data_IF_454933005837
#
_entry.id   IF_454933005837
#
_cell.length_a   1.000
_cell.length_b   1.000
_cell.length_c   1.000
_cell.angle_alpha   90.00
_cell.angle_beta   90.00
_cell.angle_gamma   90.00
#
_symmetry.space_group_name_H-M   'P 1'
#
loop_
_entity.id
_entity.type
_entity.pdbx_description
1 polymer ?
#
# COMPACT_ATOMS: atom_id res chain seq x y z
N UNK A 1 -24.27 -34.72 13.25
CA UNK A 1 -23.23 -34.19 13.57
C UNK A 1 -22.19 -33.44 12.36
N UNK A 2 -22.68 -32.11 12.38
CA UNK A 2 -22.39 -31.54 11.24
C UNK A 2 -21.72 -30.40 11.28
N UNK A 3 -20.67 -30.00 10.79
CA UNK A 3 -19.63 -28.59 10.28
C UNK A 3 -19.44 -27.71 11.29
N UNK A 4 -17.92 -28.52 11.64
CA UNK A 4 -17.00 -27.15 12.09
C UNK A 4 -17.06 -26.08 11.46
N UNK A 5 -17.32 -25.08 11.80
CA UNK A 5 -17.06 -23.55 11.60
C UNK A 5 -15.59 -23.15 11.39
N UNK A 6 -14.73 -22.96 10.46
CA UNK A 6 -13.62 -22.59 10.12
C UNK A 6 -13.78 -20.97 10.32
N UNK A 7 -13.79 -20.06 11.27
CA UNK A 7 -13.76 -18.34 11.50
C UNK A 7 -12.54 -18.71 11.40
N UNK A 8 -12.15 -18.04 9.69
CA UNK A 8 -11.10 -16.65 9.71
C UNK A 8 -11.90 -15.83 9.15
N UNK A 9 -12.13 -15.13 10.34
CA UNK A 9 -12.64 -13.55 10.45
C UNK A 9 -11.41 -12.98 10.21
N UNK A 10 -10.69 -12.42 8.67
CA UNK A 10 -10.43 -11.20 8.25
C UNK A 10 -11.38 -10.19 8.57
N UNK A 11 -10.60 -9.11 9.52
CA UNK A 11 -10.93 -7.89 10.14
C UNK A 11 -11.44 -7.10 8.62
N UNK A 12 -12.21 -7.25 8.28
CA UNK A 12 -13.28 -6.32 7.33
C UNK A 12 -14.00 -5.37 8.37
N UNK A 13 -13.11 -4.29 8.88
CA UNK A 13 -13.74 -3.42 9.72
C UNK A 13 -14.11 -2.22 8.80
N UNK A 14 -15.40 -2.61 8.80
CA UNK A 14 -16.26 -1.47 7.48
C UNK A 14 -15.84 -0.02 8.44
N UNK A 15 -15.05 0.26 8.16
CA UNK A 15 -14.55 1.74 8.55
C UNK A 15 -15.65 2.85 7.54
N UNK A 16 -16.63 2.88 8.17
CA UNK A 16 -17.28 3.95 7.84
C UNK A 16 -16.72 5.25 7.97
N UNK A 17 -15.58 5.84 6.81
CA UNK A 17 -14.86 7.06 7.12
C UNK A 17 -15.29 8.08 6.69
N UNK A 18 -15.82 9.05 7.04
CA UNK A 18 -16.24 10.59 7.05
C UNK A 18 -15.09 11.61 5.94
N UNK A 19 -14.54 10.59 5.57
CA UNK A 19 -13.95 11.23 4.16
C UNK A 19 -14.30 11.66 3.21
N UNK A 20 -15.74 11.57 2.90
CA UNK A 20 -16.50 11.49 1.78
C UNK A 20 -17.27 12.48 1.27
N UNK A 21 -16.85 13.68 1.42
CA UNK A 21 -17.05 15.07 0.59
C UNK A 21 -16.84 15.97 -0.17
N UNK A 22 -15.03 15.46 -0.42
CA UNK A 22 -14.40 16.44 -1.00
C UNK A 22 -13.49 16.19 -2.18
N UNK A 23 -14.08 15.28 -2.55
CA UNK A 23 -13.36 14.54 -3.85
C UNK A 23 -13.46 15.38 -4.98
N UNK A 24 -15.24 15.90 -5.11
CA UNK A 24 -15.76 16.21 -6.25
C UNK A 24 -15.30 17.49 -6.75
N UNK A 25 -15.20 18.29 -5.63
CA UNK A 25 -14.98 20.08 -5.34
C UNK A 25 -13.22 19.91 -5.63
N UNK A 26 -12.73 18.86 -5.55
CA UNK A 26 -10.81 18.79 -6.24
C UNK A 26 -11.27 18.43 -7.66
N UNK A 27 -12.01 17.51 -8.29
CA UNK A 27 -11.87 17.19 -9.32
C UNK A 27 -12.55 18.44 -10.43
N UNK A 28 -13.69 19.79 -9.66
CA UNK A 28 -13.71 20.14 -10.15
C UNK A 28 -12.66 21.40 -10.01
N UNK A 29 -11.63 21.55 -9.45
CA UNK A 29 -10.68 22.55 -9.74
C UNK A 29 -9.65 22.27 -11.09
N UNK A 30 -9.96 21.13 -12.16
CA UNK A 30 -9.29 20.66 -12.91
C UNK A 30 -8.33 19.23 -12.57
N UNK A 31 -8.15 18.51 -13.55
CA UNK A 31 -7.48 17.37 -13.65
C UNK A 31 -6.24 17.05 -13.02
N UNK A 32 -5.70 18.37 -13.71
CA UNK A 32 -4.11 18.35 -12.84
C UNK A 32 -3.87 18.69 -11.20
N UNK A 33 -4.61 19.75 -10.97
CA UNK A 33 -4.89 19.82 -9.57
C UNK A 33 -5.04 19.08 -8.95
N UNK A 34 -6.71 18.33 -9.04
CA UNK A 34 -6.72 16.95 -8.54
C UNK A 34 -6.03 15.75 -8.45
N UNK A 35 -5.22 15.14 -9.59
CA UNK A 35 -3.98 14.56 -9.47
C UNK A 35 -3.10 14.50 -8.76
N UNK A 36 -2.36 16.31 -8.82
CA UNK A 36 -1.18 16.14 -7.91
C UNK A 36 -1.92 16.05 -6.26
N UNK A 37 -2.94 16.84 -6.08
CA UNK A 37 -3.15 16.39 -4.59
C UNK A 37 -4.09 15.29 -4.23
N UNK A 38 -4.35 14.31 -4.93
CA UNK A 38 -4.42 12.96 -4.94
C UNK A 38 -3.44 11.74 -4.80
N UNK A 39 -2.17 12.33 -5.78
CA UNK A 39 -1.09 11.70 -5.55
C UNK A 39 0.10 12.45 -4.25
N UNK A 40 -0.40 13.23 -3.35
CA UNK A 40 0.41 13.50 -2.10
C UNK A 40 -0.34 12.82 -0.90
N UNK A 41 -1.80 13.13 -1.06
CA UNK A 41 -2.75 12.20 0.12
C UNK A 41 -2.77 11.12 0.00
N UNK A 42 -2.55 10.62 -1.28
CA UNK A 42 -2.35 8.94 -1.21
C UNK A 42 -1.20 8.15 -0.78
N UNK A 43 0.09 8.92 -1.22
CA UNK A 43 1.50 8.83 -1.10
C UNK A 43 2.01 7.93 -0.08
N UNK A 44 1.25 8.08 1.30
CA UNK A 44 1.84 7.32 2.77
C UNK A 44 0.86 6.02 2.30
N UNK A 45 -0.19 6.10 1.98
CA UNK A 45 -0.99 4.47 1.79
C UNK A 45 -0.24 3.37 0.52
N UNK A 46 -0.21 4.20 -0.18
CA UNK A 46 0.74 3.48 -1.58
C UNK A 46 2.06 3.13 -0.46
N UNK A 47 2.77 3.67 -0.21
CA UNK A 47 4.15 3.66 0.19
C UNK A 47 3.96 2.85 1.23
N UNK A 48 3.01 2.86 2.26
CA UNK A 48 2.21 1.48 3.38
C UNK A 48 2.10 0.17 3.07
N UNK A 49 1.27 0.50 1.70
CA UNK A 49 0.95 -0.69 0.87
C UNK A 49 1.85 -1.57 0.18
N UNK A 50 3.28 -1.03 -0.50
CA UNK A 50 4.33 -1.58 -1.10
C UNK A 50 5.31 -1.66 0.16
N UNK A 51 5.29 -1.43 1.25
CA UNK A 51 6.30 -1.94 2.23
C UNK A 51 5.55 -3.12 3.07
N UNK A 52 4.30 -3.25 3.08
CA UNK A 52 3.59 -4.30 3.84
C UNK A 52 3.76 -5.38 3.00
N UNK A 53 3.13 -5.01 1.34
CA UNK A 53 3.12 -6.27 0.58
C UNK A 53 4.91 -6.89 0.62
N UNK A 54 5.93 -5.88 0.12
CA UNK A 54 7.03 -6.74 -0.02
C UNK A 54 7.97 -7.38 1.31
N UNK A 55 7.49 -7.05 3.01
CA UNK A 55 7.71 -7.54 3.84
C UNK A 55 7.48 -9.10 3.72
N UNK A 56 8.19 -10.25 4.58
CA UNK A 56 8.09 -11.49 4.73
C UNK A 56 8.30 -12.55 3.41
N UNK A 57 9.09 -12.21 2.56
CA UNK A 57 9.53 -13.18 1.45
C UNK A 57 10.44 -14.39 2.17
N UNK A 58 10.79 -14.01 2.89
CA UNK A 58 12.12 -14.78 3.60
C UNK A 58 11.66 -15.02 4.97
N UNK A 59 12.11 -16.19 5.32
CA UNK A 59 12.35 -16.51 7.05
C UNK A 59 13.27 -16.90 7.37
N UNK A 60 14.86 -17.35 6.53
CA UNK A 60 15.50 -17.63 6.57
C UNK A 60 16.83 -17.23 5.53
N UNK A 61 18.35 -17.06 6.08
CA UNK A 61 18.71 -17.08 4.83
C UNK A 61 19.32 -18.55 4.22
N UNK A 62 19.10 -19.78 5.02
CA UNK A 62 19.76 -20.68 4.93
C UNK A 62 18.39 -21.43 4.06
N UNK A 63 19.26 -21.95 2.51
CA UNK A 63 18.16 -22.80 1.73
C UNK A 63 17.25 -24.02 2.49
N UNK A 64 16.46 -24.29 1.79
CA UNK A 64 16.02 -25.94 2.01
C UNK A 64 16.53 -26.57 1.61
N UNK A 65 16.92 -27.84 1.91
CA UNK A 65 17.42 -29.06 1.24
C UNK A 65 16.87 -28.82 0.02
N UNK A 66 17.84 -30.12 -0.71
CA UNK A 66 17.18 -30.33 -2.26
C UNK A 66 15.95 -31.08 -1.92
N UNK A 67 14.79 -30.70 -3.01
CA UNK A 67 13.35 -31.14 -3.05
C UNK A 67 12.42 -30.74 -1.99
N UNK A 68 13.18 -29.74 -0.97
CA UNK A 68 12.13 -29.59 0.86
C UNK A 68 11.14 -28.59 0.07
N UNK A 69 10.08 -28.44 0.63
CA UNK A 69 8.94 -27.06 0.18
C UNK A 69 8.46 -26.98 1.50
N UNK A 70 7.40 -25.97 1.14
CA UNK A 70 7.04 -25.45 2.69
C UNK A 70 6.04 -24.29 2.16
N UNK A 71 4.87 -24.59 3.28
CA UNK A 71 3.67 -23.77 2.77
C UNK A 71 3.46 -22.87 3.87
N UNK A 72 3.07 -21.68 4.02
CA UNK A 72 3.48 -20.83 5.13
C UNK A 72 2.37 -19.90 4.64
N UNK A 73 1.64 -19.37 5.71
CA UNK A 73 0.75 -18.41 5.81
C UNK A 73 1.59 -17.01 6.69
N UNK A 74 1.10 -16.12 5.87
CA UNK A 74 2.05 -14.79 6.51
C UNK A 74 1.71 -13.72 6.67
N UNK A 75 1.20 -13.30 8.02
CA UNK A 75 0.91 -11.98 8.27
C UNK A 75 1.65 -10.88 8.46
N UNK A 76 1.42 -9.33 7.80
CA UNK A 76 2.53 -8.54 7.98
C UNK A 76 1.58 -7.09 8.53
N UNK A 77 2.13 -6.42 8.94
CA UNK A 77 1.65 -4.52 8.90
C UNK A 77 3.02 -3.66 8.58
N UNK A 78 2.22 -3.21 7.87
CA UNK A 78 3.65 -1.52 7.76
C UNK A 78 3.25 -0.36 8.26
N UNK A 79 3.72 -0.07 9.07
CA UNK A 79 3.35 1.26 10.09
C UNK A 79 4.25 2.80 9.41
N UNK A 80 2.70 3.65 9.89
CA UNK A 80 2.68 4.90 8.81
C UNK A 80 3.35 5.97 9.78
N UNK A 81 4.57 6.44 9.96
CA UNK A 81 5.30 7.45 10.60
C UNK A 81 4.50 8.81 10.91
N UNK A 82 4.71 9.38 11.98
CA UNK A 82 3.71 10.91 12.14
C UNK A 82 4.28 11.77 10.75
N UNK A 83 5.35 11.61 10.53
CA UNK A 83 5.71 12.72 9.63
C UNK A 83 5.07 12.58 7.75
N UNK A 84 4.54 11.31 7.88
CA UNK A 84 3.38 10.92 6.80
C UNK A 84 2.41 11.17 6.77
N UNK A 85 1.97 12.08 7.80
CA UNK A 85 0.50 11.96 8.34
C UNK A 85 0.23 13.46 7.78
N UNK A 86 0.67 14.50 6.95
CA UNK A 86 0.56 15.93 6.94
C UNK A 86 1.68 16.04 5.80
N UNK A 87 1.34 16.93 4.41
CA UNK A 87 2.01 17.15 3.98
C UNK A 87 1.96 18.68 3.75
N UNK A 88 2.67 19.66 3.16
CA UNK A 88 2.68 21.16 2.66
C UNK A 88 2.24 21.25 1.45
N UNK A 89 0.41 21.60 1.35
CA UNK A 89 0.51 22.40 -0.16
C UNK A 89 0.79 23.48 -0.43
N UNK A 90 1.07 23.54 -1.25
CA UNK A 90 1.50 25.00 -1.68
C UNK A 90 0.92 25.52 -3.00
N UNK A 91 -0.23 26.41 -2.92
CA UNK A 91 -1.09 26.43 -3.84
C UNK A 91 -0.62 27.08 -4.78
N UNK A 92 0.82 27.92 -5.32
CA UNK A 92 1.49 28.10 -6.45
C UNK A 92 1.89 27.09 -7.18
N UNK A 93 2.16 25.71 -6.56
CA UNK A 93 1.69 24.61 -7.64
C UNK A 93 0.68 23.46 -8.23
N UNK A 94 -0.63 24.62 -8.05
CA UNK A 94 -1.75 24.30 -8.53
C UNK A 94 -2.22 25.48 -9.09
N UNK A 95 -2.98 25.24 -10.16
CA UNK A 95 -3.70 26.33 -11.37
C UNK A 95 -4.88 26.90 -11.17
N UNK A 96 -5.69 26.18 -10.17
CA UNK A 96 -7.35 26.82 -9.98
C UNK A 96 -7.48 27.03 -8.66
N UNK A 97 -6.22 26.37 -7.45
CA UNK A 97 -6.94 26.42 -6.34
C UNK A 97 -6.06 27.21 -5.59
N UNK A 98 -6.50 28.04 -4.35
CA UNK A 98 -6.30 28.81 -3.50
C UNK A 98 -7.15 28.29 -2.03
N UNK A 99 -6.24 28.97 -1.20
CA UNK A 99 -6.76 28.62 0.37
C UNK A 99 -7.66 30.13 0.56
N UNK A 100 -8.79 29.69 1.22
CA UNK A 100 -9.92 30.66 1.78
C UNK A 100 -9.16 32.24 1.91
N UNK A 101 -8.33 32.04 3.12
CA UNK A 101 -7.66 33.25 3.75
C UNK A 101 -6.35 33.48 2.93
N UNK A 102 -6.25 33.34 1.84
CA UNK A 102 -5.22 33.84 0.72
C UNK A 102 -3.54 33.63 1.33
N UNK A 103 -3.40 32.57 2.19
CA UNK A 103 -2.40 31.61 2.31
C UNK A 103 -1.70 31.05 1.32
N UNK A 104 -0.39 31.01 1.10
CA UNK A 104 0.50 30.43 -0.14
C UNK A 104 0.42 28.81 0.43
N UNK A 105 0.85 28.35 1.67
CA UNK A 105 1.15 27.00 2.23
C UNK A 105 0.46 26.76 3.07
N UNK A 106 0.31 25.93 3.49
CA UNK A 106 -0.39 25.11 4.43
C UNK A 106 -0.30 23.50 4.70
N UNK A 107 0.18 23.26 5.68
CA UNK A 107 -0.25 21.28 6.15
C UNK A 107 -1.55 21.30 5.73
N UNK A 108 -1.48 20.11 5.32
CA UNK A 108 -2.81 19.58 5.13
C UNK A 108 -3.04 17.77 5.82
N UNK A 109 -3.86 16.98 5.71
CA UNK A 109 -3.43 15.85 5.94
C UNK A 109 -3.94 15.09 4.75
N UNK A 110 -2.78 13.82 4.73
CA UNK A 110 -2.57 12.50 4.21
C UNK A 110 -4.15 12.04 4.34
N UNK A 111 -3.91 10.71 3.87
CA UNK A 111 -4.69 9.73 3.94
C UNK A 111 -4.76 9.28 5.56
N UNK A 112 -3.54 8.72 6.07
CA UNK A 112 -3.41 9.16 7.52
C UNK A 112 -3.38 10.21 8.61
N UNK A 113 -3.49 10.78 7.96
CA UNK A 113 -3.60 12.40 9.05
C UNK A 113 -5.18 12.50 8.95
N UNK A 114 -5.16 13.87 10.61
CA UNK A 114 -6.08 14.52 10.93
C UNK A 114 -5.95 15.45 11.29
N UNK A 115 -6.16 16.88 9.86
CA UNK A 115 -5.95 17.72 9.57
C UNK A 115 -7.50 18.38 9.01
N UNK A 116 -8.27 18.81 10.33
CA UNK A 116 -9.35 19.26 9.21
C UNK A 116 -9.56 20.83 9.21
N UNK A 117 -10.35 21.83 8.83
CA UNK A 117 -10.55 22.68 8.93
C UNK A 117 -10.23 23.64 7.59
N UNK A 118 -9.70 23.00 7.15
CA UNK A 118 -8.12 23.73 5.70
C UNK A 118 -9.58 23.86 4.31
N UNK A 119 -9.92 24.70 4.28
CA UNK A 119 -11.51 25.33 3.35
C UNK A 119 -10.30 26.35 2.16
N UNK A 120 -11.04 25.26 1.04
CA UNK A 120 -9.83 26.52 -0.42
C UNK A 120 -11.10 26.81 -1.35
N UNK A 121 -10.82 27.90 -2.11
CA UNK A 121 -11.41 28.03 -3.30
C UNK A 121 -11.01 27.65 -4.86
N UNK A 122 -11.71 27.19 -5.46
CA UNK A 122 -11.62 27.41 -7.12
C UNK A 122 -12.10 27.69 -7.66
N UNK A 123 -11.07 28.65 -8.32
CA UNK A 123 -11.70 29.74 -9.32
C UNK A 123 -12.50 28.93 -10.52
N UNK A 124 -13.62 29.54 -10.79
CA UNK A 124 -14.44 28.74 -11.90
C UNK A 124 -14.35 29.38 -13.03
N UNK A 125 -14.22 28.31 -14.41
CA UNK A 125 -14.39 29.16 -15.99
C UNK A 125 -15.59 29.54 -15.78
N UNK A 126 -16.19 30.55 -16.27
CA UNK A 126 -17.10 31.09 -16.96
C UNK A 126 -17.42 30.48 -18.64
N UNK A 127 -17.94 29.42 -18.96
CA UNK A 127 -17.93 29.51 -20.51
C UNK A 127 -18.75 30.35 -21.62
N UNK A 128 -19.85 31.26 -20.11
CA UNK A 128 -21.05 32.42 -20.80
C UNK A 128 -20.74 34.07 -20.92
N UNK A 129 -20.40 34.14 -21.91
CA UNK A 129 -20.48 36.10 -21.72
C UNK A 129 -21.35 36.36 -20.85
N UNK A 130 -20.98 37.64 -20.11
CA UNK A 130 -21.83 38.29 -18.88
C UNK A 130 -22.72 37.65 -17.74
N UNK A 131 -21.82 36.11 -17.25
CA UNK A 131 -22.12 35.83 -16.22
C UNK A 131 -20.48 35.58 -15.59
N UNK A 132 -20.63 35.78 -14.22
CA UNK A 132 -19.42 35.76 -13.31
C UNK A 132 -19.24 34.06 -13.47
N UNK A 133 -17.81 34.17 -13.13
CA UNK A 133 -17.48 32.80 -13.09
C UNK A 133 -17.83 32.58 -11.71
N UNK A 134 -18.45 31.21 -11.15
CA UNK A 134 -18.80 30.74 -9.88
C UNK A 134 -18.03 30.26 -9.08
N UNK A 135 -16.78 30.66 -7.84
CA UNK A 135 -15.65 29.83 -7.03
C UNK A 135 -16.85 28.65 -6.70
N UNK A 136 -16.12 27.62 -6.23
CA UNK A 136 -16.09 26.72 -5.81
C UNK A 136 -15.56 26.62 -4.40
N UNK A 137 -16.53 26.44 -3.45
CA UNK A 137 -15.39 26.47 -1.86
C UNK A 137 -15.81 25.13 -0.90
N UNK A 138 -14.85 24.53 -0.41
CA UNK A 138 -14.75 22.90 -0.32
C UNK A 138 -13.78 22.68 0.96
N UNK A 139 -13.82 22.10 1.77
CA UNK A 139 -12.84 21.98 3.07
C UNK A 139 -12.17 20.76 2.22
N UNK A 140 -11.19 21.02 2.80
CA UNK A 140 -10.04 19.46 1.69
C UNK A 140 -10.08 18.29 2.95
N UNK A 141 -10.23 17.48 2.67
CA UNK A 141 -10.10 16.05 3.10
C UNK A 141 -9.57 15.49 4.21
N UNK A 142 -9.92 15.40 5.56
CA UNK A 142 -9.06 14.32 6.35
C UNK A 142 -8.85 12.75 6.31
N UNK A 143 -7.80 12.84 6.75
CA UNK A 143 -7.36 10.96 6.46
C UNK A 143 -8.34 10.08 7.75
N UNK A 144 -7.70 8.67 7.97
CA UNK A 144 -7.95 7.78 9.07
C UNK A 144 -7.26 8.55 10.28
N UNK A 145 -6.57 9.45 10.56
CA UNK A 145 -5.85 9.69 12.28
C UNK A 145 -6.88 10.18 12.81
N UNK A 146 -7.85 10.28 12.93
CA UNK A 146 -8.87 10.35 14.26
C UNK A 146 -8.92 8.84 14.70
N UNK A 147 -8.90 7.89 13.72
CA UNK A 147 -8.95 6.54 14.39
C UNK A 147 -8.15 5.60 14.76
N UNK A 148 -7.36 6.26 14.99
CA UNK A 148 -5.89 5.81 15.57
C UNK A 148 -4.90 4.70 14.51
N UNK A 149 -5.84 4.82 13.47
CA UNK A 149 -5.32 3.60 12.10
C UNK A 149 -3.94 4.17 11.52
N UNK A 150 -2.41 3.58 11.87
CA UNK A 150 -1.45 4.31 11.45
C UNK A 150 -0.40 2.78 10.80
N UNK A 151 -1.28 1.90 10.68
CA UNK A 151 -0.80 0.55 9.93
C UNK A 151 -2.00 0.29 8.59
N UNK A 152 -0.91 -0.06 7.57
CA UNK A 152 -1.46 -1.17 6.70
C UNK A 152 -1.09 -2.65 6.92
N UNK A 153 -2.17 -3.22 6.84
CA UNK A 153 -1.85 -5.34 7.11
C UNK A 153 -2.35 -5.29 6.10
N UNK A 154 -1.47 -6.79 5.92
CA UNK A 154 -1.33 -7.27 4.90
C UNK A 154 -1.41 -9.05 5.10
N UNK A 155 -1.88 -10.02 4.22
CA UNK A 155 -1.64 -11.32 4.57
C UNK A 155 -2.01 -11.73 3.43
N UNK A 156 -1.19 -13.32 3.17
CA UNK A 156 -1.08 -14.04 2.06
C UNK A 156 -0.51 -15.37 2.03
N UNK A 157 -1.26 -16.28 1.33
CA UNK A 157 -0.50 -17.60 0.88
C UNK A 157 1.47 -17.63 0.40
N UNK A 158 2.02 -18.18 1.24
CA UNK A 158 3.48 -18.17 0.24
C UNK A 158 3.90 -20.06 0.30
N UNK A 159 3.97 -20.06 -0.55
CA UNK A 159 4.62 -21.94 -1.21
C UNK A 159 6.32 -21.12 -1.87
N UNK A 160 7.28 -22.56 -1.20
CA UNK A 160 8.52 -22.30 -1.84
C UNK A 160 8.71 -23.66 -2.07
N UNK A 161 9.61 -23.64 -2.68
CA UNK A 161 10.68 -25.14 -3.43
C UNK A 161 11.89 -24.85 -3.84
N UNK A 162 12.64 -25.86 -3.34
CA UNK A 162 13.94 -25.93 -3.15
C UNK A 162 14.20 -27.25 -4.38
N UNK A 163 14.58 -26.71 -6.02
CA UNK A 163 15.00 -27.67 -6.86
C UNK A 163 16.12 -28.45 -7.04
N UNK A 164 17.03 -27.64 -6.27
CA UNK A 164 18.32 -27.48 -6.69
C UNK A 164 19.03 -27.28 -4.92
N UNK A 165 20.42 -27.59 -4.64
CA UNK A 165 21.27 -27.29 -3.67
C UNK A 165 21.57 -25.60 -3.37
N UNK A 166 20.89 -24.98 -2.64
CA UNK A 166 21.51 -23.25 -2.26
C UNK A 166 20.20 -22.25 -2.60
N UNK A 167 19.12 -23.27 -3.91
CA UNK A 167 18.10 -22.47 -4.38
C UNK A 167 16.60 -22.68 -4.42
N UNK A 168 16.14 -22.05 -3.94
CA UNK A 168 14.39 -21.87 -3.56
C UNK A 168 14.08 -20.89 -4.79
N UNK A 169 13.03 -21.45 -5.03
CA UNK A 169 11.82 -20.64 -5.95
C UNK A 169 10.67 -19.99 -5.06
N UNK A 170 10.29 -19.37 -5.23
CA UNK A 170 8.99 -19.01 -4.34
C UNK A 170 7.61 -18.34 -4.89
N UNK A 171 6.58 -18.45 -4.54
CA UNK A 171 4.84 -18.18 -5.12
C UNK A 171 4.43 -17.94 -3.80
N UNK A 172 3.89 -16.53 -3.97
CA UNK A 172 2.95 -16.10 -3.10
C UNK A 172 1.55 -15.22 -3.84
N UNK A 173 0.68 -15.19 -3.06
CA UNK A 173 -0.90 -15.30 -3.43
C UNK A 173 -1.79 -14.96 -2.41
N UNK A 174 -2.55 -13.58 -2.38
CA UNK A 174 -3.77 -13.44 -1.83
C UNK A 174 -4.82 -13.16 -3.09
N UNK A 175 -6.13 -14.23 -2.30
CA UNK A 175 -7.03 -14.69 -3.47
C UNK A 175 -7.87 -12.68 -3.30
N UNK A 176 -8.56 -12.92 -4.87
CA UNK A 176 -9.34 -12.05 -5.41
C UNK A 176 -10.20 -11.77 -4.26
N UNK A 177 -10.50 -10.58 -3.53
CA UNK A 177 -11.93 -10.48 -2.80
C UNK A 177 -12.24 -9.74 -3.91
N UNK A 178 -13.62 -10.44 -4.10
CA UNK A 178 -14.89 -9.02 -4.84
C UNK A 178 -15.62 -8.56 -3.32
N UNK A 179 -15.72 -7.85 -3.39
CA UNK A 179 -17.19 -6.72 -2.46
C UNK A 179 -17.85 -5.93 -3.86
N UNK A 180 -19.10 -5.91 -2.81
CA UNK A 180 -19.47 -4.81 -3.66
C UNK A 180 -18.88 -3.51 -4.29
N UNK A 181 -17.84 -2.61 -3.66
CA UNK A 181 -17.33 -1.53 -4.02
C UNK A 181 -15.81 -1.61 -4.04
N UNK A 182 -15.40 -2.69 -3.68
CA UNK A 182 -14.06 -3.26 -3.27
C UNK A 182 -13.50 -4.66 -4.35
N UNK A 183 -12.36 -4.00 -5.20
CA UNK A 183 -11.57 -5.68 -5.97
C UNK A 183 -10.45 -5.67 -5.70
N UNK A 184 -9.95 -6.84 -5.11
CA UNK A 184 -8.31 -6.57 -4.41
C UNK A 184 -8.08 -7.90 -4.49
N UNK A 185 -6.36 -8.08 -5.02
CA UNK A 185 -6.20 -9.30 -5.11
C UNK A 185 -4.37 -8.76 -5.65
N UNK A 186 -3.46 -10.29 -5.22
CA UNK A 186 -2.09 -10.29 -5.97
C UNK A 186 -1.41 -11.54 -5.56
N UNK A 187 -0.28 -11.34 -6.64
CA UNK A 187 0.43 -12.75 -6.95
C UNK A 187 2.11 -11.98 -6.71
N UNK A 188 2.60 -12.84 -6.29
CA UNK A 188 4.32 -12.65 -6.77
C UNK A 188 5.28 -14.05 -6.81
N UNK A 189 6.21 -13.82 -7.34
CA UNK A 189 7.52 -14.63 -7.52
C UNK A 189 8.73 -14.38 -7.20
N UNK A 190 9.15 -15.38 -6.46
CA UNK A 190 10.73 -14.81 -5.56
C UNK A 190 11.57 -15.86 -6.11
N UNK A 191 12.73 -15.69 -6.01
CA UNK A 191 14.01 -16.60 -6.49
C UNK A 191 15.04 -15.95 -4.98
N UNK A 192 15.09 -17.05 -4.05
CA UNK A 192 16.21 -16.98 -3.17
C UNK A 192 17.81 -17.90 -3.92
N UNK A 193 18.89 -17.51 -3.26
CA UNK A 193 20.15 -18.38 -3.50
C UNK A 193 21.01 -18.24 -2.58
N UNK A 194 21.11 -18.87 -1.75
CA UNK A 194 22.14 -19.26 -0.42
C UNK A 194 23.53 -19.62 -1.53
N UNK A 195 24.11 -18.38 -0.98
CA UNK A 195 25.95 -18.61 -2.11
C UNK A 195 26.85 -19.16 -0.91
N UNK A 196 26.50 -19.31 0.17
CA UNK A 196 27.37 -19.70 1.20
C UNK A 196 26.79 -21.55 1.33
N UNK A 197 26.17 -21.86 0.44
CA UNK A 197 25.75 -23.35 0.41
C UNK A 197 26.81 -24.16 -0.50
N UNK A 198 27.54 -23.38 -1.47
CA UNK A 198 28.88 -23.68 -2.35
C UNK A 198 29.84 -23.84 -1.67
N UNK A 199 30.19 -22.92 -0.90
CA UNK A 199 31.47 -23.46 0.27
C UNK A 199 31.16 -25.02 1.06
N UNK A 200 32.52 -25.12 1.48
CA UNK A 200 32.78 -26.37 2.49
C UNK A 200 32.24 -25.94 3.81
N UNK A 201 31.04 -24.97 3.88
CA UNK A 201 30.18 -24.03 4.86
C UNK A 201 30.12 -25.30 6.24
N UNK A 202 29.14 -26.07 5.52
CA UNK A 202 28.65 -27.61 6.55
C UNK A 202 29.26 -27.25 8.03
N UNK A 203 30.68 -27.41 8.21
CA UNK A 203 31.48 -27.27 9.29
C UNK A 203 31.97 -25.97 9.86
N UNK A 204 32.16 -25.17 9.46
CA UNK A 204 33.04 -24.04 9.50
C UNK A 204 32.20 -22.69 9.43
N UNK A 205 31.49 -22.09 8.76
CA UNK A 205 31.36 -20.76 8.58
C UNK A 205 29.35 -21.06 9.22
N UNK A 206 29.65 -20.25 10.62
CA UNK A 206 28.47 -20.41 11.07
C UNK A 206 27.03 -19.20 10.73
N UNK A 207 27.44 -18.96 10.03
CA UNK A 207 26.27 -17.96 8.86
C UNK A 207 25.99 -18.48 7.22
N UNK A 208 24.59 -18.26 7.20
CA UNK A 208 23.86 -18.28 5.53
C UNK A 208 24.22 -17.48 5.51
N UNK A 209 24.48 -17.14 3.57
CA UNK A 209 24.36 -15.41 3.04
C UNK A 209 23.11 -15.81 1.82
N UNK A 210 22.64 -15.39 1.74
CA UNK A 210 21.59 -15.47 0.36
C UNK A 210 21.34 -14.35 -0.28
N UNK A 211 21.14 -14.38 -1.54
CA UNK A 211 20.41 -12.96 -2.19
C UNK A 211 19.28 -13.32 -2.51
N UNK A 212 18.00 -12.60 -2.65
CA UNK A 212 16.73 -12.74 -2.72
C UNK A 212 16.40 -11.66 -3.91
N UNK A 213 15.25 -12.24 -5.03
CA UNK A 213 14.68 -11.28 -5.77
C UNK A 213 13.37 -11.49 -5.78
N UNK A 214 12.89 -10.34 -5.74
CA UNK A 214 11.23 -10.93 -5.52
C UNK A 214 10.10 -10.08 -6.53
N UNK A 215 9.14 -10.45 -7.15
CA UNK A 215 8.39 -9.47 -7.81
C UNK A 215 6.92 -9.90 -7.45
N UNK A 216 6.12 -8.60 -7.49
CA UNK A 216 4.58 -8.76 -6.79
C UNK A 216 4.09 -7.65 -7.85
N UNK A 217 2.67 -8.43 -8.11
CA UNK A 217 1.71 -7.69 -8.83
C UNK A 217 0.44 -7.42 -7.75
N UNK A 218 -0.15 -6.44 -7.91
CA UNK A 218 -1.07 -6.12 -7.06
C UNK A 218 -1.97 -5.38 -8.04
N UNK A 219 -3.29 -6.22 -7.81
CA UNK A 219 -4.58 -5.36 -8.79
C UNK A 219 -5.62 -4.98 -7.91
N UNK A 220 -6.02 -3.40 -7.49
CA UNK A 220 -7.33 -3.25 -7.16
C UNK A 220 -8.05 -2.28 -7.42
N UNK A 221 -9.00 -2.16 -7.70
CA UNK A 221 -10.54 -1.67 -8.43
C UNK A 221 -11.38 -0.57 -6.91
N UNK A 222 -11.90 0.22 -6.62
CA UNK A 222 -12.90 0.77 -6.01
C UNK A 222 -13.76 1.34 -7.16
N UNK A 223 -14.93 1.11 -6.92
CA UNK A 223 -16.32 1.68 -7.35
C UNK A 223 -16.94 2.68 -6.35
N UNK A 224 -17.06 3.79 -6.85
CA UNK A 224 -17.52 4.54 -5.64
C UNK A 224 -18.75 5.49 -6.83
N UNK A 225 -19.50 4.85 -7.74
CA UNK A 225 -20.45 5.08 -8.34
C UNK A 225 -21.74 5.22 -7.85
N UNK A 226 -22.32 4.21 -6.78
CA UNK A 226 -22.95 4.30 -5.64
C UNK A 226 -23.25 5.13 -4.60
N UNK A 227 -22.26 6.00 -4.13
CA UNK A 227 -21.82 6.76 -3.20
C UNK A 227 -22.73 8.24 -3.59
N UNK A 228 -22.65 9.00 -4.87
CA UNK A 228 -23.49 10.06 -4.84
C UNK A 228 -22.44 10.69 -4.76
N UNK A 229 -20.61 10.68 -5.17
CA UNK A 229 -20.26 11.87 -4.89
C UNK A 229 -20.10 12.52 -6.01
N UNK A 230 -19.83 11.88 -6.94
CA UNK A 230 -19.79 12.67 -8.16
C UNK A 230 -21.06 12.07 -9.13
N UNK A 231 -22.02 12.77 -9.44
CA UNK A 231 -23.23 12.98 -10.41
C UNK A 231 -22.37 12.33 -11.64
N UNK A 232 -22.07 10.95 -12.13
CA UNK A 232 -22.17 10.07 -13.27
C UNK A 232 -22.03 9.17 -13.26
N UNK A 233 -21.75 8.45 -14.05
CA UNK A 233 -21.69 6.75 -14.51
C UNK A 233 -19.86 6.19 -14.69
N UNK A 234 -19.97 5.25 -14.30
CA UNK A 234 -18.48 4.26 -13.88
C UNK A 234 -16.86 4.81 -13.44
N UNK A 235 -17.61 5.39 -12.36
CA UNK A 235 -16.24 5.95 -11.32
C UNK A 235 -15.92 5.06 -10.21
N UNK A 236 -14.32 5.23 -10.70
CA UNK A 236 -13.68 4.27 -10.16
C UNK A 236 -12.64 4.55 -9.89
N UNK A 237 -11.88 4.16 -8.58
CA UNK A 237 -10.04 4.09 -8.58
C UNK A 237 -9.71 2.73 -8.82
N UNK A 238 -8.74 2.91 -9.81
CA UNK A 238 -7.83 1.31 -10.49
C UNK A 238 -6.75 1.63 -9.89
N UNK A 239 -6.18 0.57 -9.15
CA UNK A 239 -4.51 0.10 -8.91
C UNK A 239 -3.91 -0.93 -9.61
N UNK A 240 -3.15 -0.55 -10.30
CA UNK A 240 -1.81 -2.00 -11.06
C UNK A 240 -1.03 -1.19 -10.00
N UNK A 241 -0.22 -1.79 -9.93
CA UNK A 241 1.38 -2.00 -9.03
C UNK A 241 1.77 -2.79 -9.15
N UNK A 242 3.51 -2.74 -9.70
CA UNK A 242 3.97 -3.70 -9.83
C UNK A 242 5.53 -2.98 -9.27
N UNK A 243 5.86 -4.41 -7.86
CA UNK A 243 7.11 -4.35 -7.54
C UNK A 243 8.49 -5.36 -7.59
N UNK A 244 9.50 -5.24 -7.97
CA UNK A 244 10.91 -5.57 -8.00
C UNK A 244 11.28 -5.43 -6.54
N UNK A 245 12.18 -6.54 -5.75
CA UNK A 245 12.49 -6.67 -4.52
C UNK A 245 13.91 -7.33 -4.83
N UNK A 246 15.21 -6.72 -4.24
CA UNK A 246 16.13 -7.05 -3.96
C UNK A 246 17.29 -7.50 -3.12
N UNK A 247 17.15 -8.35 -2.26
CA UNK A 247 17.70 -8.19 -1.06
C UNK A 247 19.10 -9.47 -0.63
N UNK A 248 20.02 -8.51 -0.06
CA UNK A 248 20.75 -9.84 0.74
C UNK A 248 20.21 -10.06 1.78
N UNK A 249 20.19 -11.46 2.55
CA UNK A 249 19.79 -11.89 3.65
C UNK A 249 21.08 -12.86 4.41
N UNK A 250 21.40 -12.47 5.89
CA UNK A 250 21.83 -13.36 6.97
C UNK A 250 20.97 -13.88 7.54
N UNK A 251 21.81 -14.85 7.84
CA UNK A 251 20.99 -16.06 8.88
C UNK A 251 22.27 -16.63 9.80
N UNK A 252 22.25 -16.60 11.04
CA UNK A 252 22.87 -17.69 11.90
C UNK A 252 22.41 -19.12 11.38
N UNK A 253 23.37 -20.01 11.80
CA UNK A 253 23.04 -21.88 11.40
C UNK A 253 23.12 -22.34 13.04
N UNK A 254 22.41 -22.21 13.87
CA UNK A 254 22.51 -22.50 15.61
C UNK A 254 21.55 -23.70 15.00
N UNK A 255 21.80 -24.51 16.03
CA UNK A 255 20.68 -25.87 15.86
C UNK A 255 19.30 -25.82 16.18
N UNK A 256 19.35 -24.42 17.45
CA UNK A 256 17.83 -24.61 18.25
C UNK A 256 17.45 -23.29 18.35
N UNK A 257 18.17 -21.96 17.79
CA UNK A 257 17.01 -20.87 17.64
C UNK A 257 17.83 -20.55 16.31
N UNK A 258 16.95 -19.28 15.51
CA UNK A 258 18.40 -18.75 14.03
C UNK A 258 17.44 -17.38 14.11
N UNK A 259 18.54 -16.29 14.01
CA UNK A 259 18.53 -15.10 14.02
C UNK A 259 18.77 -14.89 12.31
N UNK A 260 17.68 -14.48 11.65
CA UNK A 260 17.97 -14.13 10.22
C UNK A 260 17.29 -12.59 10.30
N UNK A 261 18.35 -11.63 9.18
CA UNK A 261 17.41 -10.76 8.75
C UNK A 261 18.05 -10.20 7.44
N UNK A 262 17.67 -9.37 6.74
CA UNK A 262 18.00 -9.01 5.43
C UNK A 262 18.14 -7.37 5.17
N UNK A 263 18.62 -6.92 4.29
CA UNK A 263 19.08 -5.23 3.68
C UNK A 263 18.44 -5.72 2.40
N UNK A 264 18.07 -3.94 1.48
CA UNK A 264 17.50 -4.02 0.06
C UNK A 264 16.37 -3.85 -0.18
#
# INVERSE_FOLDING_TARGET
>A
MKKGIFFLGLLVLGLSSRAQQNIDDLLAAGINDAQQFASDYLRPASDGLMYSMNHGWFNDAKAKKKFGFEISIVANAAFVGDDNKSFVLDTSQYENLQFRDGSLQKEVATAFGDIEGIVVVVEGESSVPLIPPQDAEFELPTGLGESNINFVPTAFLQASFAPLKGTEIKARFFPKINTSDAKVGFYGFGLQHEFTSWLPADKVFPVAISGLIAYTHLDGSYDFTDTNIVDGENQRFENNTNTLLFQVIGATKMPVFNFYGGIG
#
